data_IF_739709121003
#
_entry.id   IF_739709121003
#
_cell.length_a   1.000
_cell.length_b   1.000
_cell.length_c   1.000
_cell.angle_alpha   90.00
_cell.angle_beta   90.00
_cell.angle_gamma   90.00
#
_symmetry.space_group_name_H-M   'P 1'
#
loop_
_entity.id
_entity.type
_entity.pdbx_description
1 polymer ?
#
# COMPACT_ATOMS: atom_id res chain seq x y z
N UNK A 1 -3.76 -0.84 10.99
CA UNK A 1 -3.21 -2.09 11.60
C UNK A 1 -4.36 -2.69 13.03
N UNK A 2 -4.49 -1.88 13.74
CA UNK A 2 -5.76 -2.10 14.87
C UNK A 2 -6.47 -3.16 14.73
N UNK A 3 -7.44 -3.36 13.73
CA UNK A 3 -8.00 -4.04 13.77
C UNK A 3 -7.31 -5.64 13.12
N UNK A 4 -6.48 -5.82 12.58
CA UNK A 4 -5.76 -6.95 12.75
C UNK A 4 -5.42 -7.57 14.32
N UNK A 5 -4.71 -6.60 14.79
CA UNK A 5 -4.26 -7.04 16.07
C UNK A 5 -5.50 -7.66 16.91
N UNK A 6 -6.82 -6.85 16.97
CA UNK A 6 -7.89 -6.58 17.58
C UNK A 6 -8.45 -8.35 17.57
N UNK A 7 -8.33 -8.56 16.07
CA UNK A 7 -9.66 -9.48 15.56
C UNK A 7 -8.73 -10.68 15.68
N UNK A 8 -7.32 -10.70 15.25
CA UNK A 8 -6.04 -11.66 14.45
C UNK A 8 -5.57 -12.35 16.38
N UNK A 9 -5.77 -12.35 17.20
CA UNK A 9 -5.36 -12.45 18.33
C UNK A 9 -6.30 -13.70 18.55
N UNK A 10 -7.49 -13.66 18.81
CA UNK A 10 -7.81 -14.68 19.03
C UNK A 10 -8.71 -15.90 18.17
N UNK A 11 -7.88 -15.63 17.03
CA UNK A 11 -8.61 -16.34 15.32
C UNK A 11 -7.03 -16.15 14.65
N UNK A 12 -6.22 -16.75 14.63
CA UNK A 12 -5.12 -16.66 13.19
C UNK A 12 -5.65 -16.48 11.77
N UNK A 13 -6.85 -17.42 11.47
CA UNK A 13 -7.61 -17.07 9.94
C UNK A 13 -8.04 -15.96 9.74
N UNK A 14 -8.92 -14.96 10.95
CA UNK A 14 -8.73 -13.32 10.55
C UNK A 14 -7.73 -12.72 10.10
N UNK A 15 -6.63 -12.72 10.85
CA UNK A 15 -5.71 -12.27 10.39
C UNK A 15 -4.67 -12.52 9.11
N UNK A 16 -4.81 -14.31 8.82
CA UNK A 16 -4.49 -14.51 7.65
C UNK A 16 -4.68 -14.01 6.68
N UNK A 17 -6.61 -14.20 6.42
CA UNK A 17 -7.31 -13.79 5.70
C UNK A 17 -7.18 -12.18 4.54
N UNK A 18 -6.69 -11.10 5.84
CA UNK A 18 -6.26 -9.73 5.00
C UNK A 18 -4.73 -9.79 5.30
N UNK A 19 -4.14 -10.63 5.08
CA UNK A 19 -2.55 -10.30 5.41
C UNK A 19 -1.89 -9.85 3.87
N UNK A 20 -2.51 -10.34 3.00
CA UNK A 20 -1.95 -10.29 1.41
C UNK A 20 -2.15 -8.92 0.89
N UNK A 21 -3.72 -8.12 1.49
CA UNK A 21 -3.83 -6.90 1.15
C UNK A 21 -3.43 -5.91 2.02
N UNK A 22 -3.33 -6.09 3.42
CA UNK A 22 -2.13 -5.63 4.42
C UNK A 22 -0.68 -5.69 3.68
N UNK A 23 -0.16 -5.99 3.62
CA UNK A 23 1.19 -6.56 2.76
C UNK A 23 1.03 -5.13 1.57
N UNK A 24 0.13 -5.30 0.91
CA UNK A 24 -0.19 -4.20 0.03
C UNK A 24 -0.04 -3.12 0.40
N UNK A 25 -0.80 -2.94 1.13
CA UNK A 25 -0.71 -1.67 2.29
C UNK A 25 0.30 -0.87 2.34
N UNK A 26 1.02 -1.99 3.01
CA UNK A 26 2.38 -1.51 3.98
C UNK A 26 3.15 -0.77 2.63
N UNK A 27 3.46 -1.74 1.51
CA UNK A 27 4.07 -1.59 0.36
C UNK A 27 3.73 -0.24 -0.13
N UNK A 28 2.42 0.61 -0.34
CA UNK A 28 2.10 1.37 -1.39
C UNK A 28 2.88 2.68 -0.14
N UNK A 29 2.50 2.43 1.17
CA UNK A 29 2.79 3.77 1.96
C UNK A 29 3.84 3.63 2.07
N UNK A 30 4.97 2.78 2.32
CA UNK A 30 6.10 2.82 2.89
C UNK A 30 6.31 3.58 0.90
N UNK A 31 6.30 2.80 0.25
CA UNK A 31 7.53 3.30 -1.15
C UNK A 31 6.90 5.03 -1.56
N UNK A 32 5.29 5.57 -1.05
CA UNK A 32 4.70 7.12 -1.04
C UNK A 32 5.89 8.07 -0.22
N UNK A 33 6.02 7.15 0.85
CA UNK A 33 6.83 8.41 1.78
C UNK A 33 8.45 7.81 1.38
N UNK A 34 8.96 7.15 0.51
CA UNK A 34 10.18 7.41 -0.02
C UNK A 34 10.36 8.04 -1.00
N UNK A 35 9.02 8.41 -1.66
CA UNK A 35 9.27 9.00 -2.85
C UNK A 35 8.89 10.59 -2.58
N UNK A 36 8.04 10.84 -1.82
CA UNK A 36 7.86 11.98 -0.89
C UNK A 36 9.40 12.88 -0.73
N UNK A 37 10.33 11.94 0.24
CA UNK A 37 11.26 12.25 0.82
C UNK A 37 12.39 12.54 -0.46
N UNK A 38 12.30 11.62 -1.46
CA UNK A 38 13.17 11.87 -2.83
C UNK A 38 12.62 13.43 -3.29
N UNK A 39 11.41 13.40 -3.37
CA UNK A 39 11.22 14.84 -4.21
C UNK A 39 11.64 15.94 -2.69
N UNK A 40 11.73 15.75 -1.42
CA UNK A 40 11.49 17.05 -0.95
C UNK A 40 13.27 17.39 -1.05
N UNK A 41 14.58 16.02 -0.97
CA UNK A 41 15.73 16.69 -1.49
C UNK A 41 16.05 16.88 -2.99
N UNK A 42 15.06 16.89 -4.13
CA UNK A 42 15.00 17.49 -5.11
C UNK A 42 14.80 18.84 -5.30
N UNK A 43 13.96 19.09 -4.29
CA UNK A 43 13.56 20.68 -4.06
C UNK A 43 14.58 21.41 -3.38
N UNK A 44 15.31 20.77 -2.96
CA UNK A 44 16.41 21.68 -1.84
C UNK A 44 17.50 21.51 -2.73
N UNK A 45 18.12 20.45 -3.65
CA UNK A 45 18.82 20.85 -4.78
C UNK A 45 18.42 21.63 -5.98
N UNK A 46 17.27 22.26 -6.01
CA UNK A 46 16.62 23.20 -7.39
C UNK A 46 16.70 24.40 -6.84
N UNK A 47 16.42 24.65 -5.13
CA UNK A 47 16.82 25.62 -4.40
C UNK A 47 18.28 26.31 -3.98
N UNK A 48 19.19 25.38 -4.17
CA UNK A 48 20.59 25.64 -3.92
C UNK A 48 21.00 26.05 -4.83
N UNK A 49 20.26 26.30 -6.47
CA UNK A 49 20.63 26.43 -7.92
C UNK A 49 21.39 25.08 -8.38
N UNK A 50 21.25 24.41 -8.48
CA UNK A 50 21.35 23.14 -9.35
C UNK A 50 21.40 23.08 -10.88
N UNK A 51 22.34 22.84 -11.35
CA UNK A 51 21.99 22.75 -12.90
C UNK A 51 21.36 21.88 -13.20
N UNK A 52 20.75 20.30 -12.53
CA UNK A 52 20.20 19.40 -13.49
C UNK A 52 18.85 19.65 -12.97
N UNK A 53 18.32 20.96 -13.25
CA UNK A 53 16.88 21.07 -13.47
C UNK A 53 15.48 20.05 -14.12
N UNK A 54 15.98 19.33 -14.96
CA UNK A 54 15.29 18.36 -16.04
C UNK A 54 15.09 17.26 -14.99
N UNK A 55 16.37 16.58 -14.45
CA UNK A 55 16.30 15.70 -13.65
C UNK A 55 15.50 15.56 -12.06
N UNK A 56 16.15 16.98 -11.29
CA UNK A 56 15.48 17.13 -10.26
C UNK A 56 13.38 17.31 -10.53
N UNK A 57 13.53 18.18 -11.56
CA UNK A 57 11.91 18.17 -11.45
C UNK A 57 10.99 16.74 -12.05
N UNK A 58 11.68 16.02 -12.53
CA UNK A 58 11.56 14.35 -13.11
C UNK A 58 11.24 14.15 -11.83
N UNK A 59 11.76 14.05 -10.72
CA UNK A 59 11.83 13.15 -9.37
C UNK A 59 10.49 13.70 -8.71
N UNK A 60 9.95 14.84 -8.75
CA UNK A 60 8.90 16.04 -8.12
C UNK A 60 7.72 15.13 -8.53
N UNK A 61 8.03 15.39 -9.98
CA UNK A 61 6.81 14.70 -10.69
C UNK A 61 6.17 13.25 -10.70
N UNK A 62 7.48 12.49 -10.51
CA UNK A 62 7.31 11.32 -10.39
C UNK A 62 6.51 11.05 -8.56
N UNK A 63 6.67 11.43 -7.80
CA UNK A 63 6.32 12.08 -6.32
C UNK A 63 5.18 12.40 -6.31
N UNK A 64 4.83 13.27 -7.13
CA UNK A 64 3.22 13.54 -7.18
C UNK A 64 2.27 12.74 -7.46
N UNK A 65 2.69 11.96 -8.80
CA UNK A 65 2.28 10.54 -9.51
C UNK A 65 1.43 9.77 -8.53
N UNK A 66 2.92 9.39 -7.57
CA UNK A 66 2.47 8.25 -6.66
C UNK A 66 1.47 8.71 -5.76
N UNK A 67 1.84 10.01 -5.24
CA UNK A 67 0.76 10.35 -4.46
C UNK A 67 -0.52 10.56 -4.75
N UNK A 68 -0.99 10.98 -6.17
CA UNK A 68 -2.22 10.95 -6.81
C UNK A 68 -2.31 9.39 -7.11
N UNK A 69 -2.23 8.84 -8.22
CA UNK A 69 -2.00 7.57 -8.50
C UNK A 69 -1.98 6.12 -7.78
N UNK A 70 -1.21 6.35 -6.75
CA UNK A 70 -0.96 4.98 -6.33
C UNK A 70 -1.34 4.37 -5.27
N UNK A 71 -1.25 6.08 -3.91
CA UNK A 71 -1.62 5.84 -2.39
C UNK A 71 -3.14 5.72 -2.47
N UNK A 72 -4.01 6.40 -3.29
CA UNK A 72 -5.30 6.01 -2.75
C UNK A 72 -5.96 4.44 -3.39
N UNK A 73 -5.27 3.72 -3.98
CA UNK A 73 -4.97 2.32 -3.85
C UNK A 73 -5.20 1.68 -2.63
N UNK A 74 -4.12 2.42 -1.10
CA UNK A 74 -3.77 1.55 0.12
C UNK A 74 -5.43 1.81 0.75
N UNK A 75 -6.05 2.86 0.33
CA UNK A 75 -7.42 3.38 1.08
C UNK A 75 -8.74 2.63 0.30
N UNK A 76 -8.12 2.02 -0.74
CA UNK A 76 -9.25 0.80 -1.39
C UNK A 76 -9.25 -0.38 -1.05
N UNK A 77 -7.67 -0.72 -0.48
CA UNK A 77 -7.66 -2.17 0.72
C UNK A 77 -8.25 -2.16 1.62
N UNK A 78 -8.57 -1.44 2.31
CA UNK A 78 -8.57 -1.25 3.97
C UNK A 78 -10.14 -2.01 3.87
N UNK A 79 -10.95 -2.04 3.04
CA UNK A 79 -11.90 -2.98 3.38
C UNK A 79 -11.74 -4.26 3.21
N UNK A 80 -11.13 -5.06 2.24
CA UNK A 80 -10.57 -6.22 2.05
C UNK A 80 -9.41 -6.90 3.37
N UNK A 81 -9.01 -5.80 3.85
CA UNK A 81 -8.07 -6.37 4.90
C UNK A 81 -9.05 -6.55 6.12
N UNK A 82 -10.48 -5.75 6.14
CA UNK A 82 -11.00 -5.58 7.12
C UNK A 82 -12.14 -6.99 7.05
N UNK A 83 -12.60 -7.34 6.23
CA UNK A 83 -13.40 -8.43 5.46
C UNK A 83 -13.73 -9.60 6.36
N UNK A 84 -12.81 -10.25 7.36
CA UNK A 84 -12.59 -11.35 8.00
C UNK A 84 -12.73 -12.55 7.00
N UNK A 85 -12.88 -13.53 7.39
CA UNK A 85 -12.31 -14.89 6.82
C UNK A 85 -13.23 -16.00 6.19
N UNK A 86 -14.39 -15.51 7.01
CA UNK A 86 -15.75 -16.43 6.55
C UNK A 86 -16.04 -16.54 5.12
N UNK A 87 -16.03 -15.47 4.44
CA UNK A 87 -16.36 -15.29 2.73
C UNK A 87 -15.09 -17.01 2.21
N UNK A 88 -13.88 -16.34 2.35
CA UNK A 88 -12.85 -17.10 2.02
C UNK A 88 -12.74 -18.61 2.56
N UNK A 89 -13.36 -19.09 3.59
CA UNK A 89 -13.49 -20.42 4.26
C UNK A 89 -14.82 -21.05 3.86
N UNK A 90 -16.08 -20.04 3.29
CA UNK A 90 -17.40 -20.44 2.76
C UNK A 90 -17.68 -21.85 1.30
N UNK A 91 -16.32 -22.27 0.45
CA UNK A 91 -16.40 -22.75 -0.24
C UNK A 91 -15.70 -24.04 0.21
N UNK A 92 -15.94 -25.25 0.10
CA UNK A 92 -15.38 -26.32 -0.05
C UNK A 92 -14.00 -26.74 -0.73
N UNK A 93 -12.68 -26.54 -0.91
CA UNK A 93 -11.65 -27.31 -1.50
C UNK A 93 -12.18 -28.05 -2.49
N UNK A 94 -12.63 -28.89 -2.87
CA UNK A 94 -13.38 -29.93 -3.31
C UNK A 94 -14.26 -29.07 -4.52
N UNK A 95 -14.99 -28.49 -4.20
CA UNK A 95 -15.67 -27.54 -4.94
C UNK A 95 -15.35 -26.29 -5.72
N UNK A 96 -13.79 -26.48 -5.49
CA UNK A 96 -13.32 -25.18 -5.92
C UNK A 96 -12.07 -25.90 -7.25
N UNK A 97 -11.99 -27.06 -7.47
CA UNK A 97 -11.20 -27.94 -8.16
C UNK A 97 -12.18 -28.45 -9.32
N UNK A 98 -13.40 -28.83 -9.16
CA UNK A 98 -14.39 -29.27 -10.26
C UNK A 98 -14.47 -27.91 -10.92
N UNK A 99 -14.20 -28.42 -12.33
CA UNK A 99 -13.83 -27.25 -13.43
C UNK A 99 -13.93 -28.37 -14.78
#
# INVERSE_FOLDING_TARGET
TNWIFQNGLGNPKTALAGATPYLRIFGIVTGGWFSARLAEAAQGELDLGSSDTGYLNAKIANAKFFAEQIIPQAAGLVASVTAGFETLYAIDPEHLASV
#
